data_IF_969652097040
#
_entry.id   IF_969652097040
#
_cell.length_a   1.000
_cell.length_b   1.000
_cell.length_c   1.000
_cell.angle_alpha   90.00
_cell.angle_beta   90.00
_cell.angle_gamma   90.00
#
_symmetry.space_group_name_H-M   'P 1'
#
loop_
_entity.id
_entity.type
_entity.pdbx_description
1 polymer ?
#
# COMPACT_ATOMS: atom_id res chain seq x y z
N UNK A 1 20.79 -8.13 24.37
CA UNK A 1 20.73 -8.34 22.87
C UNK A 1 19.36 -7.68 22.62
N UNK A 2 19.16 -6.12 22.30
CA UNK A 2 18.16 -5.53 21.89
C UNK A 2 17.80 -4.88 20.85
N UNK A 3 18.77 -5.13 19.58
CA UNK A 3 19.39 -4.72 18.63
C UNK A 3 18.44 -5.19 17.45
N UNK A 4 17.61 -5.93 17.53
CA UNK A 4 17.12 -6.74 16.48
C UNK A 4 15.41 -6.10 16.58
N UNK A 5 14.51 -6.47 17.66
CA UNK A 5 13.37 -5.24 17.65
C UNK A 5 13.55 -4.10 17.57
N UNK A 6 14.35 -2.87 16.95
CA UNK A 6 14.46 -1.63 16.64
C UNK A 6 14.32 -1.53 14.81
N UNK A 7 15.17 -2.42 14.40
CA UNK A 7 15.33 -2.86 12.89
C UNK A 7 14.14 -3.23 12.37
N UNK A 8 13.20 -4.12 13.15
CA UNK A 8 12.14 -4.54 12.34
C UNK A 8 11.07 -3.84 12.98
N UNK A 9 10.64 -2.60 13.84
CA UNK A 9 9.55 -2.01 13.67
C UNK A 9 10.02 -0.80 12.83
N UNK A 10 11.51 -0.16 12.39
CA UNK A 10 11.53 0.42 11.28
C UNK A 10 11.50 0.33 10.06
N UNK A 11 11.81 -0.99 9.82
CA UNK A 11 11.38 -2.05 8.39
C UNK A 11 9.78 -1.85 8.05
N UNK A 12 9.35 -2.06 9.11
CA UNK A 12 7.58 -2.37 9.12
C UNK A 12 7.40 -1.01 8.84
N UNK A 13 7.68 0.26 9.74
CA UNK A 13 6.81 1.26 9.14
C UNK A 13 7.19 1.96 7.56
N UNK A 14 8.60 2.30 7.63
CA UNK A 14 9.33 2.12 6.42
C UNK A 14 8.57 1.62 5.06
N UNK A 15 7.96 0.33 5.41
CA UNK A 15 7.14 -0.58 4.30
C UNK A 15 5.61 0.13 4.43
N UNK A 16 5.34 0.10 5.38
CA UNK A 16 3.94 1.01 5.63
C UNK A 16 4.14 2.36 4.90
N UNK A 17 4.69 2.99 4.96
CA UNK A 17 5.16 4.55 4.25
C UNK A 17 5.15 4.19 2.72
N UNK A 18 5.98 3.33 2.26
CA UNK A 18 6.12 2.99 0.34
C UNK A 18 4.93 2.37 0.15
N UNK A 19 3.89 1.91 1.20
CA UNK A 19 2.79 1.23 0.64
C UNK A 19 1.69 2.08 0.66
N UNK A 20 1.69 2.62 1.58
CA UNK A 20 0.54 4.38 1.48
C UNK A 20 1.13 5.24 0.47
N UNK A 21 2.26 5.40 -0.08
CA UNK A 21 2.59 6.52 -0.67
C UNK A 21 2.34 5.61 -2.05
N UNK A 22 2.52 4.46 -2.65
CA UNK A 22 1.89 3.98 -3.68
C UNK A 22 0.72 3.61 -3.92
N UNK A 23 -0.27 3.54 -2.65
CA UNK A 23 -1.91 4.00 -2.43
C UNK A 23 -2.02 4.67 -2.98
N UNK A 24 -1.62 6.23 -2.42
CA UNK A 24 -1.99 7.81 -3.16
C UNK A 24 -1.82 7.86 -4.59
N UNK A 25 -0.43 7.61 -5.11
CA UNK A 25 -0.19 7.24 -6.21
C UNK A 25 -1.31 7.10 -6.71
N UNK A 26 -1.74 5.40 -6.98
CA UNK A 26 -2.98 5.09 -7.81
C UNK A 26 -3.86 5.61 -7.94
N UNK A 27 -4.42 6.22 -6.85
CA UNK A 27 -5.70 6.71 -6.59
C UNK A 27 -5.56 8.08 -7.72
N UNK A 28 -4.29 8.77 -7.10
CA UNK A 28 -3.88 9.98 -7.98
C UNK A 28 -4.51 9.82 -9.82
N UNK A 29 -3.41 8.39 -10.16
CA UNK A 29 -3.43 7.82 -11.54
C UNK A 29 -4.73 7.39 -11.88
N UNK A 30 -5.65 6.78 -11.21
CA UNK A 30 -6.99 6.57 -11.22
C UNK A 30 -8.18 7.54 -11.49
N UNK A 31 -7.77 8.87 -10.66
CA UNK A 31 -8.71 10.13 -10.46
C UNK A 31 -8.12 11.01 -12.19
N UNK A 32 -7.30 10.48 -12.47
CA UNK A 32 -6.26 11.71 -14.22
C UNK A 32 -6.92 10.48 -14.85
N UNK A 33 -7.33 9.66 -14.66
CA UNK A 33 -7.51 8.35 -16.16
C UNK A 33 -8.98 8.93 -17.17
N UNK A 34 -8.39 8.84 -18.12
CA UNK A 34 -9.85 9.66 -18.90
C UNK A 34 -10.51 8.42 -18.67
N UNK A 35 -11.46 8.57 -19.30
CA UNK A 35 -12.90 7.70 -19.83
C UNK A 35 -12.81 6.68 -20.78
N UNK A 36 -11.82 7.45 -22.14
CA UNK A 36 -11.54 6.32 -23.03
C UNK A 36 -10.28 5.46 -23.18
N UNK A 37 -10.01 5.24 -21.53
CA UNK A 37 -8.93 3.72 -21.55
C UNK A 37 -9.62 2.77 -21.24
N UNK A 38 -8.62 1.41 -21.64
CA UNK A 38 -9.69 0.49 -22.01
C UNK A 38 -10.21 -0.18 -20.08
N UNK A 39 -11.16 -0.93 -20.43
CA UNK A 39 -11.46 -1.30 -19.06
C UNK A 39 -10.73 -1.93 -17.88
N UNK A 40 -9.82 -2.87 -18.96
CA UNK A 40 -9.17 -3.85 -18.06
C UNK A 40 -7.98 -3.03 -17.32
N UNK A 41 -7.15 -2.15 -17.65
CA UNK A 41 -6.43 -1.38 -17.27
C UNK A 41 -6.87 -0.72 -16.21
N UNK A 42 -8.00 0.16 -16.31
CA UNK A 42 -9.02 0.65 -15.21
C UNK A 42 -9.19 -0.55 -14.15
N UNK A 43 -9.26 -1.77 -14.12
CA UNK A 43 -9.76 -2.84 -13.84
C UNK A 43 -7.79 -3.40 -12.91
N UNK A 44 -7.15 -3.33 -13.68
CA UNK A 44 -6.07 -3.58 -12.69
C UNK A 44 -5.95 -2.48 -11.90
N UNK A 45 -5.75 -1.16 -12.48
CA UNK A 45 -5.68 -0.29 -11.41
C UNK A 45 -6.49 -0.14 -10.24
N UNK A 46 -7.58 -0.73 -10.02
CA UNK A 46 -8.57 -0.66 -8.83
C UNK A 46 -7.88 -1.64 -8.50
N UNK A 47 -7.57 -3.16 -8.92
CA UNK A 47 -7.37 -4.63 -8.47
C UNK A 47 -5.73 -3.98 -7.50
N UNK A 48 -5.25 -3.74 -8.06
CA UNK A 48 -3.62 -2.94 -7.80
C UNK A 48 -3.62 -2.12 -5.94
N UNK A 49 -4.79 -0.90 -6.45
CA UNK A 49 -5.05 -0.60 -5.11
C UNK A 49 -5.73 -1.05 -4.43
N UNK A 50 -6.49 -2.31 -4.78
CA UNK A 50 -7.60 -2.87 -3.38
C UNK A 50 -6.24 -3.86 -2.83
N UNK A 51 -5.80 -4.46 -3.51
CA UNK A 51 -4.27 -5.40 -2.87
C UNK A 51 -3.68 -4.45 -1.66
N UNK A 52 -3.25 -3.40 -2.31
CA UNK A 52 -2.60 -2.55 -1.35
C UNK A 52 -3.25 -2.12 -0.28
N UNK A 53 -4.81 -2.26 -0.57
CA UNK A 53 -5.24 -1.74 0.79
C UNK A 53 -5.43 -2.94 2.01
N UNK A 54 -5.83 -4.41 1.49
CA UNK A 54 -5.51 -5.47 2.27
C UNK A 54 -4.00 -6.16 2.75
N UNK A 55 -3.11 -5.51 2.10
CA UNK A 55 -2.11 -5.82 2.73
C UNK A 55 -2.03 -4.44 4.11
N UNK A 56 -2.25 -3.08 3.92
CA UNK A 56 -2.36 -2.47 4.93
C UNK A 56 -3.37 -3.12 6.46
N UNK A 57 -4.66 -3.51 6.19
CA UNK A 57 -5.39 -4.64 6.90
C UNK A 57 -4.51 -5.45 7.35
N UNK A 58 -3.48 -6.31 7.12
CA UNK A 58 -3.17 -6.95 7.68
C UNK A 58 -1.89 -6.20 8.74
N UNK A 59 -1.38 -5.30 8.52
CA UNK A 59 -0.51 -4.12 9.21
C UNK A 59 -1.02 -3.79 10.39
N UNK A 60 -2.22 -3.20 10.36
CA UNK A 60 -3.22 -3.12 11.67
C UNK A 60 -3.42 -4.18 12.38
N UNK A 61 -3.28 -5.40 12.04
CA UNK A 61 -3.56 -6.49 12.70
C UNK A 61 -2.29 -7.40 13.42
N UNK A 62 -1.00 -6.79 13.15
CA UNK A 62 -0.27 -7.58 13.21
C UNK A 62 0.22 -6.69 15.15
N UNK A 63 0.35 -7.46 15.80
CA UNK A 63 0.75 -7.03 16.83
C UNK A 63 2.23 -6.88 17.34
N UNK A 64 3.04 -6.69 16.16
CA UNK A 64 3.95 -6.03 15.76
C UNK A 64 3.92 -4.33 15.46
N UNK A 65 2.84 -3.90 15.04
CA UNK A 65 2.60 -2.49 14.91
C UNK A 65 1.97 -1.37 15.72
N UNK A 66 2.64 -0.56 16.68
CA UNK A 66 2.77 -0.43 18.00
C UNK A 66 3.06 1.64 17.42
#
# INVERSE_FOLDING_TARGET
>A
TEQMSATKHATLSATHTMFQSLQNHLRECLRALPCSVPVELRGALVAAHQKLSDYHAHFDESPFYV
#
